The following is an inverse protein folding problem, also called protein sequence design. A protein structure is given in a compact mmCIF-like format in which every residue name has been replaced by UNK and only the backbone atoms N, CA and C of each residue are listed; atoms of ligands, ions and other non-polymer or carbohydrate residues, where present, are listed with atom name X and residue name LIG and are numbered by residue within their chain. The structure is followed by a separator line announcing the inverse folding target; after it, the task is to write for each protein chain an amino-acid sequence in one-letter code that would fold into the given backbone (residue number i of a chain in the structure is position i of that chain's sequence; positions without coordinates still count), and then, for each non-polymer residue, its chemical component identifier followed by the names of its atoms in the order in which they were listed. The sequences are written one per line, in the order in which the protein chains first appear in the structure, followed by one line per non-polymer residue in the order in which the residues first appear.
data_IF_602135855736
#
_entry.id   IF_602135855736
#
_cell.length_a   1.000
_cell.length_b   1.000
_cell.length_c   1.000
_cell.angle_alpha   90.00
_cell.angle_beta   90.00
_cell.angle_gamma   90.00
#
_symmetry.space_group_name_H-M   'P 1'
#
loop_
_entity.id
_entity.type
_entity.pdbx_description
1 polymer ?
#
# COMPACT_ATOMS: atom_id res chain seq x y z
N UNK A 1 -6.90 -5.16 -21.52
CA UNK A 1 -7.79 -4.30 -21.43
C UNK A 1 -7.49 -3.35 -20.06
N UNK A 2 -7.36 -1.94 -19.92
CA UNK A 2 -6.27 -1.29 -19.12
C UNK A 2 -6.79 -1.26 -17.86
N UNK A 3 -6.62 -0.98 -16.76
CA UNK A 3 -7.11 -0.63 -15.90
C UNK A 3 -7.92 0.81 -15.52
N UNK A 4 -8.79 1.20 -14.68
CA UNK A 4 -10.01 2.12 -14.93
C UNK A 4 -9.43 3.41 -14.47
N UNK A 5 -9.77 4.22 -14.74
CA UNK A 5 -9.40 5.76 -14.42
C UNK A 5 -9.83 6.01 -13.13
N UNK A 6 -9.93 6.59 -12.28
CA UNK A 6 -10.72 7.83 -11.24
C UNK A 6 -12.19 7.35 -11.31
N UNK A 7 -12.63 7.82 -12.85
CA UNK A 7 -14.27 8.04 -12.98
C UNK A 7 -14.96 6.54 -13.23
N UNK A 8 -13.88 5.86 -13.98
CA UNK A 8 -14.45 4.56 -14.08
C UNK A 8 -14.46 3.52 -12.41
N UNK A 9 -13.17 4.16 -11.59
CA UNK A 9 -13.58 3.28 -10.57
C UNK A 9 -14.75 3.95 -9.52
N UNK A 10 -15.43 4.90 -9.78
CA UNK A 10 -15.91 5.16 -9.11
C UNK A 10 -17.36 4.69 -9.53
N UNK A 11 -17.64 4.19 -10.98
CA UNK A 11 -18.62 3.80 -11.60
C UNK A 11 -18.73 2.28 -11.15
N UNK A 12 -17.83 1.86 -10.90
CA UNK A 12 -17.31 0.38 -10.73
C UNK A 12 -17.90 -0.08 -9.10
N UNK A 13 -17.41 1.21 -8.52
CA UNK A 13 -18.35 0.77 -7.22
C UNK A 13 -19.70 1.09 -6.54
N UNK A 14 -19.83 2.43 -7.73
CA UNK A 14 -21.30 2.44 -7.56
C UNK A 14 -22.36 1.07 -7.70
N UNK A 15 -21.41 0.17 -8.88
CA UNK A 15 -22.15 -1.08 -8.95
C UNK A 15 -22.55 -1.72 -7.94
N UNK A 16 -21.14 -2.04 -7.22
CA UNK A 16 -20.92 -3.02 -5.97
C UNK A 16 -21.32 -2.47 -4.63
N UNK A 17 -21.71 -1.43 -4.90
CA UNK A 17 -22.61 -0.86 -3.34
C UNK A 17 -23.89 -0.66 -3.15
N UNK A 18 -24.57 -0.83 -4.70
CA UNK A 18 -26.01 -0.79 -5.19
C UNK A 18 -26.83 -1.49 -3.93
N UNK A 19 -26.52 -2.48 -3.23
CA UNK A 19 -27.40 -3.69 -2.33
C UNK A 19 -26.48 -3.38 -0.71
N UNK A 20 -25.84 -2.25 -0.83
CA UNK A 20 -24.71 -2.15 0.84
C UNK A 20 -25.04 -1.72 1.06
N UNK A 21 -25.61 -1.01 2.60
CA UNK A 21 -25.92 -0.41 2.97
C UNK A 21 -24.82 1.04 3.36
N UNK A 22 -24.53 2.53 2.58
CA UNK A 22 -23.16 2.65 3.35
C UNK A 22 -24.22 4.16 4.15
N UNK A 23 -22.59 4.43 5.07
CA UNK A 23 -22.80 5.49 6.07
C UNK A 23 -22.73 6.60 5.68
N UNK A 24 -23.38 7.59 6.20
CA UNK A 24 -23.12 9.10 5.30
C UNK A 24 -21.86 9.69 5.62
N UNK A 25 -20.57 9.27 6.00
CA UNK A 25 -19.19 9.51 6.11
C UNK A 25 -18.70 8.96 4.65
N UNK A 26 -18.91 7.87 3.77
CA UNK A 26 -18.97 6.92 2.36
C UNK A 26 -19.03 7.83 1.58
N UNK A 27 -17.79 8.55 0.90
CA UNK A 27 -17.81 9.24 -0.17
C UNK A 27 -16.80 8.26 -1.57
N UNK A 28 -17.91 7.24 -2.91
CA UNK A 28 -17.28 6.38 -3.80
C UNK A 28 -16.24 7.37 -4.34
N UNK A 29 -16.56 8.71 -4.83
CA UNK A 29 -15.32 9.17 -5.28
C UNK A 29 -13.81 9.64 -4.67
N UNK A 30 -14.08 9.45 -3.34
CA UNK A 30 -12.71 9.66 -2.27
C UNK A 30 -11.99 8.08 -2.25
N UNK A 31 -12.95 7.47 -2.60
CA UNK A 31 -12.54 5.69 -2.51
C UNK A 31 -11.96 5.87 -3.42
N UNK A 32 -12.78 5.83 -4.91
CA UNK A 32 -12.04 6.08 -5.98
C UNK A 32 -10.66 6.80 -6.70
N UNK A 33 -10.31 7.42 -5.65
CA UNK A 33 -9.13 8.47 -6.29
C UNK A 33 -7.72 7.87 -5.14
N UNK A 34 -8.78 7.27 -3.62
CA UNK A 34 -7.53 6.46 -2.79
C UNK A 34 -6.63 4.92 -3.43
N UNK A 35 -8.03 4.44 -4.61
CA UNK A 35 -7.60 2.90 -4.88
C UNK A 35 -7.31 2.90 -6.52
N UNK A 36 -5.92 3.94 -6.45
CA UNK A 36 -5.37 3.89 -8.25
C UNK A 36 -4.75 2.43 -8.49
N UNK A 37 -4.54 1.88 -9.37
CA UNK A 37 -4.06 0.84 -9.88
C UNK A 37 -5.25 -0.22 -9.33
N UNK A 38 -6.37 0.03 -8.41
CA UNK A 38 -7.22 -0.88 -8.83
C UNK A 38 -7.92 -1.53 -9.77
N UNK A 39 -8.24 -2.86 -10.52
CA UNK A 39 -9.07 -3.61 -11.11
C UNK A 39 -10.54 -3.43 -10.83
N UNK A 40 -11.09 -3.58 -11.63
CA UNK A 40 -12.73 -3.82 -11.09
C UNK A 40 -12.58 -5.11 -9.93
N UNK A 41 -12.33 -6.35 -10.09
CA UNK A 41 -12.53 -7.10 -9.03
C UNK A 41 -11.55 -6.95 -7.60
N UNK A 42 -10.64 -6.17 -7.65
CA UNK A 42 -10.15 -5.25 -6.57
C UNK A 42 -10.98 -4.62 -6.02
N UNK A 43 -11.92 -3.34 -6.51
CA UNK A 43 -13.25 -3.35 -6.24
C UNK A 43 -13.97 -3.50 -5.70
N UNK A 44 -14.64 -4.80 -6.21
CA UNK A 44 -15.69 -5.66 -5.47
C UNK A 44 -15.23 -6.16 -4.36
N UNK A 45 -13.92 -6.72 -4.33
CA UNK A 45 -13.40 -7.08 -3.13
C UNK A 45 -12.86 -6.19 -1.98
N UNK A 46 -13.00 -5.10 -2.57
CA UNK A 46 -12.58 -3.91 -1.19
C UNK A 46 -14.02 -3.99 -0.69
N UNK A 47 -14.82 -3.49 -1.55
CA UNK A 47 -16.12 -3.16 -1.05
C UNK A 47 -16.92 -4.61 -0.15
N UNK A 48 -16.72 -5.74 -0.48
CA UNK A 48 -17.67 -7.21 0.74
C UNK A 48 -16.46 -7.16 1.37
N UNK A 49 -14.80 -6.64 1.42
CA UNK A 49 -14.10 -7.26 2.81
C UNK A 49 -14.79 -6.36 3.84
N UNK A 50 -15.20 -4.51 3.40
CA UNK A 50 -15.81 -3.75 3.98
C UNK A 50 -17.01 -3.67 4.99
N UNK A 51 -17.48 -4.97 4.21
CA UNK A 51 -19.25 -5.30 4.38
C UNK A 51 -18.92 -5.94 5.31
N UNK A 52 -17.88 -7.32 5.32
CA UNK A 52 -17.45 -7.86 6.20
C UNK A 52 -16.89 -7.58 7.72
N UNK A 53 -16.07 -6.48 7.28
CA UNK A 53 -16.19 -5.85 8.44
C UNK A 53 -16.75 -5.17 9.13
N UNK A 54 -17.76 -4.59 8.52
CA UNK A 54 -19.01 -3.73 9.09
C UNK A 54 -19.68 -4.33 10.03
N UNK A 55 -20.12 -6.22 9.19
CA UNK A 55 -20.89 -6.65 10.05
C UNK A 55 -20.41 -7.52 11.49
N UNK A 56 -19.05 -7.63 11.44
CA UNK A 56 -18.14 -8.11 12.17
C UNK A 56 -18.20 -7.24 13.60
N UNK A 57 -18.28 -5.99 13.53
CA UNK A 57 -18.69 -4.83 14.44
C UNK A 57 -20.11 -4.35 14.56
N UNK A 58 -20.98 -5.33 14.07
CA UNK A 58 -21.94 -5.05 13.99
C UNK A 58 -22.65 -3.72 14.03
N UNK A 59 -21.92 -3.45 13.02
CA UNK A 59 -22.60 -2.60 12.32
C UNK A 59 -23.86 -2.44 11.45
N UNK A 60 -24.68 -1.08 11.31
CA UNK A 60 -25.80 -1.29 10.37
C UNK A 60 -25.61 -0.75 8.69
N UNK A 61 -24.27 -0.68 8.43
CA UNK A 61 -23.99 -0.01 7.20
C UNK A 61 -22.47 0.61 7.59
N UNK A 62 -21.84 0.02 5.87
CA UNK A 62 -19.96 0.67 6.01
C UNK A 62 -19.89 1.80 5.94
N UNK A 63 -18.44 1.84 6.89
CA UNK A 63 -18.19 3.31 7.14
C UNK A 63 -17.27 3.74 6.25
N UNK A 64 -16.61 4.92 6.23
CA UNK A 64 -15.21 5.25 5.35
C UNK A 64 -14.05 4.51 6.27
N UNK A 65 -13.93 4.10 7.76
CA UNK A 65 -12.95 3.04 8.62
C UNK A 65 -13.11 1.87 8.04
N UNK A 66 -14.32 1.70 7.73
CA UNK A 66 -14.69 -0.43 7.22
C UNK A 66 -13.59 -0.43 5.80
N UNK A 67 -14.12 0.97 4.67
CA UNK A 67 -13.78 0.70 3.75
C UNK A 67 -11.90 1.29 3.55
N UNK A 68 -11.85 1.83 4.57
CA UNK A 68 -9.69 2.28 4.68
C UNK A 68 -9.29 1.07 5.09
N UNK A 69 -9.67 0.04 6.34
CA UNK A 69 -8.99 -1.55 6.79
C UNK A 69 -9.32 -2.14 5.33
N UNK A 70 -10.51 -2.15 5.04
CA UNK A 70 -10.86 -2.92 3.59
C UNK A 70 -9.76 -2.76 2.76
N UNK A 71 -9.56 -1.76 2.44
CA UNK A 71 -8.54 -0.82 1.21
C UNK A 71 -7.02 -1.91 1.94
N UNK A 72 -6.75 -1.49 2.77
CA UNK A 72 -5.36 -2.08 3.37
C UNK A 72 -5.33 -3.42 3.18
N UNK A 73 -6.29 -4.76 3.52
CA UNK A 73 -6.54 -5.86 3.58
C UNK A 73 -6.32 -6.04 2.26
N UNK A 74 -6.72 -5.07 1.02
CA UNK A 74 -7.08 -5.97 -0.24
C UNK A 74 -5.46 -5.66 -0.83
N UNK A 75 -4.71 -4.52 -0.38
CA UNK A 75 -3.27 -4.28 -1.01
C UNK A 75 -2.07 -4.81 -0.52
N UNK A 76 -2.21 -5.13 1.35
CA UNK A 76 -1.14 -5.94 2.01
C UNK A 76 -1.14 -7.36 2.63
N UNK A 77 -2.85 -7.28 2.19
CA UNK A 77 -2.90 -8.79 2.53
C UNK A 77 -3.59 -8.52 4.40
N UNK A 78 -4.15 -9.50 4.85
CA UNK A 78 -4.75 -9.61 6.38
C UNK A 78 -3.16 -9.46 7.62
N UNK A 79 -4.48 -9.28 8.25
CA UNK A 79 -2.86 -9.40 9.34
C UNK A 79 -2.62 -10.00 10.18
N UNK A 80 -1.63 -11.03 10.50
CA UNK A 80 -0.90 -11.64 11.16
C UNK A 80 -1.29 -11.78 12.54
N UNK A 81 -2.61 -11.76 13.57
CA UNK A 81 -2.49 -11.16 14.88
C UNK A 81 -1.93 -12.59 15.68
N UNK A 82 -1.65 -13.79 15.11
CA UNK A 82 -1.31 -14.64 16.06
C UNK A 82 0.31 -15.17 15.90
N UNK A 83 1.09 -13.76 14.88
CA UNK A 83 2.45 -14.25 14.67
C UNK A 83 3.21 -13.14 15.79
N UNK A 84 3.69 -13.91 17.14
CA UNK A 84 5.11 -13.34 17.85
C UNK A 84 5.80 -12.82 17.28
N UNK A 85 6.00 -11.85 17.46
CA UNK A 85 7.38 -10.47 16.80
C UNK A 85 7.62 -10.51 18.03
N UNK A 86 9.29 -11.04 17.81
CA UNK A 86 9.99 -10.39 19.11
C UNK A 86 10.62 -8.86 19.28
N UNK A 87 11.39 -8.61 19.93
CA UNK A 87 11.35 -7.27 19.93
C UNK A 87 12.90 -6.78 19.44
N UNK A 88 13.78 -7.45 19.02
CA UNK A 88 14.60 -7.16 18.28
C UNK A 88 14.35 -7.53 16.83
N UNK A 89 12.84 -8.30 16.34
CA UNK A 89 12.72 -7.97 14.88
C UNK A 89 11.49 -6.81 14.67
N UNK A 90 10.75 -6.18 15.72
CA UNK A 90 10.36 -5.17 15.33
C UNK A 90 11.17 -3.69 14.78
N UNK A 91 11.94 -4.06 16.15
CA UNK A 91 13.50 -2.95 15.75
C UNK A 91 13.54 -2.71 14.54
N UNK A 92 14.14 -3.90 14.00
CA UNK A 92 14.50 -4.38 12.99
C UNK A 92 13.70 -3.67 11.68
N UNK A 93 12.41 -4.44 11.92
CA UNK A 93 11.30 -3.65 10.81
C UNK A 93 11.26 -2.29 10.74
N UNK A 94 11.02 -1.82 11.95
CA UNK A 94 10.73 -0.05 12.45
C UNK A 94 12.55 0.52 11.51
N UNK A 95 13.14 0.11 11.52
CA UNK A 95 14.17 0.83 10.96
C UNK A 95 14.10 0.84 9.76
N UNK A 96 13.92 -0.21 8.91
CA UNK A 96 13.61 -0.69 7.16
C UNK A 96 12.85 -0.10 7.35
N UNK A 97 11.45 0.05 7.81
CA UNK A 97 10.21 1.10 6.90
C UNK A 97 10.52 2.64 7.02
N UNK A 98 10.77 2.91 8.31
CA UNK A 98 11.34 4.21 8.39
C UNK A 98 12.59 4.60 7.24
N UNK A 99 13.14 3.77 6.91
CA UNK A 99 14.34 3.86 6.02
C UNK A 99 13.99 4.17 4.30
N UNK A 100 12.55 3.31 4.04
CA UNK A 100 12.19 3.76 2.88
C UNK A 100 11.14 5.50 3.24
N UNK A 101 10.47 5.57 4.36
CA UNK A 101 9.73 6.03 4.41
C UNK A 101 10.58 7.97 3.87
N UNK A 102 12.00 7.83 4.91
CA UNK A 102 13.09 9.01 4.76
C UNK A 102 13.16 8.78 3.31
N UNK A 103 13.89 8.21 3.11
CA UNK A 103 14.23 8.17 1.45
C UNK A 103 13.33 8.42 0.73
N UNK A 104 12.48 8.04 0.46
CA UNK A 104 11.06 8.77 -0.25
C UNK A 104 11.04 10.22 0.06
N UNK A 105 10.65 10.37 1.45
CA UNK A 105 10.28 11.72 1.38
C UNK A 105 11.69 12.81 0.83
N UNK A 106 12.46 12.38 0.79
CA UNK A 106 13.04 13.65 0.01
C UNK A 106 13.10 13.13 -1.19
N UNK A 107 13.09 12.34 -1.80
CA UNK A 107 12.76 12.49 -3.51
C UNK A 107 11.74 13.12 -3.96
N UNK A 108 11.65 13.84 -4.76
CA UNK A 108 11.30 15.03 -5.59
C UNK A 108 9.96 14.32 -6.50
N UNK A 109 10.23 13.05 -7.16
CA UNK A 109 9.06 12.97 -7.46
C UNK A 109 8.45 11.40 -7.21
N UNK A 110 9.06 11.42 -6.20
CA UNK A 110 8.57 10.20 -5.55
C UNK A 110 7.03 10.14 -4.54
N UNK A 111 5.84 9.31 -4.81
CA UNK A 111 4.75 9.30 -4.12
C UNK A 111 5.02 9.93 -2.67
N UNK A 112 4.10 10.43 -1.85
CA UNK A 112 4.02 10.62 -0.53
C UNK A 112 4.05 9.82 0.13
N UNK A 113 4.85 9.00 1.35
CA UNK A 113 4.00 7.96 2.64
C UNK A 113 2.69 8.40 2.80
N UNK A 114 2.53 7.39 2.98
CA UNK A 114 0.71 7.44 3.30
C UNK A 114 0.48 6.87 5.00
N UNK A 115 1.37 5.19 5.16
CA UNK A 115 0.97 4.71 5.86
C UNK A 115 2.66 3.94 6.10
N UNK A 116 3.12 3.86 7.97
CA UNK A 116 4.21 3.19 7.74
C UNK A 116 3.64 2.10 9.13
N UNK A 117 3.75 0.87 8.69
CA UNK A 117 3.11 0.16 10.08
C UNK A 117 4.49 -1.17 10.09
N UNK A 118 4.74 -1.28 11.22
CA UNK A 118 5.32 -2.94 12.08
C UNK A 118 4.79 -3.72 12.15
N UNK A 119 3.51 -3.69 11.70
CA UNK A 119 2.01 -5.11 12.02
C UNK A 119 2.26 -5.87 10.52
N UNK A 120 2.93 -6.77 11.06
CA UNK A 120 2.75 -8.03 9.89
C UNK A 120 1.79 -8.36 9.36
N UNK A 121 1.62 -8.38 8.09
CA UNK A 121 0.23 -8.84 7.11
C UNK A 121 0.99 -9.66 5.77
N UNK A 122 0.18 -10.32 4.90
CA UNK A 122 0.48 -11.34 4.03
C UNK A 122 2.00 -11.90 4.48
N UNK A 123 2.86 -11.64 3.62
CA UNK A 123 4.31 -12.22 3.68
C UNK A 123 4.81 -10.56 4.38
N UNK A 124 5.08 -9.84 4.28
CA UNK A 124 5.30 -8.66 5.26
C UNK A 124 5.64 -8.50 6.14
N UNK A 125 6.61 -8.39 7.07
CA UNK A 125 7.10 -7.84 8.36
C UNK A 125 6.23 -6.76 9.25
N UNK A 126 6.55 -5.64 7.78
CA UNK A 126 5.89 -4.55 8.16
C UNK A 126 5.81 -4.10 6.86
N UNK A 127 5.56 -2.87 6.49
CA UNK A 127 5.70 -1.81 4.65
C UNK A 127 5.70 -0.47 5.47
N UNK A 128 6.01 0.40 4.43
CA UNK A 128 5.75 1.29 4.09
C UNK A 128 5.02 1.62 2.64
N UNK A 129 4.09 2.08 2.82
CA UNK A 129 2.75 2.48 2.01
C UNK A 129 3.12 3.74 1.26
N UNK A 130 2.89 3.96 -0.35
CA UNK A 130 3.13 5.54 -0.78
C UNK A 130 1.47 5.31 -1.52
N UNK A 131 0.88 6.80 -1.69
CA UNK A 131 -0.38 6.28 -2.94
C UNK A 131 0.24 7.57 -3.81
N UNK A 132 -0.16 6.65 -5.01
CA UNK A 132 0.19 8.03 -6.13
C UNK A 132 -1.12 8.97 -5.67
N UNK A 133 -0.69 10.49 -6.15
CA UNK A 133 -1.70 11.49 -6.17
C UNK A 133 -2.31 11.48 -7.17
N UNK A 134 -2.44 10.95 -8.69
CA UNK A 134 -2.91 10.78 -9.71
C UNK A 134 -2.21 9.72 -10.55
N UNK A 135 -3.54 8.77 -11.55
CA UNK A 135 -3.73 7.70 -12.36
C UNK A 135 -2.46 7.94 -13.37
N UNK A 136 -1.47 7.46 -13.30
CA UNK A 136 -0.15 8.04 -14.36
C UNK A 136 -0.15 6.70 -15.36
N UNK A 137 0.14 7.18 -16.89
CA UNK A 137 0.09 5.94 -17.77
C UNK A 137 1.77 5.88 -17.81
N UNK A 138 2.14 6.80 -17.91
CA UNK A 138 4.06 6.60 -17.80
C UNK A 138 4.95 7.02 -16.72
N UNK A 139 6.35 6.15 -16.46
CA UNK A 139 6.92 6.57 -15.62
C UNK A 139 7.81 6.78 -16.38
N UNK A 140 8.93 8.31 -15.87
CA UNK A 140 9.75 8.75 -16.32
C UNK A 140 11.02 7.92 -15.72
N UNK A 141 12.39 8.09 -16.13
CA UNK A 141 13.32 8.08 -15.76
C UNK A 141 14.00 8.78 -14.50
N UNK A 142 13.48 9.26 -14.10
CA UNK A 142 14.06 10.23 -13.26
C UNK A 142 12.95 9.68 -12.02
N UNK A 143 12.12 9.34 -12.61
CA UNK A 143 10.87 8.31 -11.42
C UNK A 143 11.50 7.28 -11.02
N UNK A 144 11.71 6.23 -12.26
CA UNK A 144 12.12 4.79 -11.76
C UNK A 144 13.37 5.49 -11.05
N UNK A 145 14.35 5.81 -10.97
CA UNK A 145 15.81 5.97 -9.99
C UNK A 145 15.14 6.70 -8.43
N UNK A 146 14.32 7.73 -8.46
CA UNK A 146 13.72 7.56 -7.08
C UNK A 146 12.97 6.60 -6.76
N UNK A 147 12.41 5.40 -7.52
CA UNK A 147 11.53 4.45 -7.04
C UNK A 147 12.74 3.75 -6.26
N UNK A 148 14.11 3.45 -6.94
CA UNK A 148 15.24 2.94 -6.68
C UNK A 148 16.18 3.24 -5.24
N UNK A 149 16.33 4.16 -5.06
CA UNK A 149 16.69 5.27 -4.10
C UNK A 149 15.48 4.90 -2.98
N UNK A 150 14.05 4.97 -3.05
CA UNK A 150 13.06 4.73 -1.80
C UNK A 150 13.43 3.43 -1.56
N UNK A 151 13.52 2.63 -2.41
CA UNK A 151 13.46 0.81 -2.21
C UNK A 151 14.87 1.02 -1.38
N UNK A 152 15.90 1.25 -1.42
CA UNK A 152 17.13 0.93 -0.64
C UNK A 152 16.90 1.57 0.40
N UNK A 153 16.29 2.74 0.61
CA UNK A 153 16.23 2.90 2.05
C UNK A 153 16.14 1.90 3.13
N UNK A 154 15.56 1.28 3.51
CA UNK A 154 14.99 0.21 4.24
C UNK A 154 16.39 -0.74 4.44
N UNK A 155 17.53 -0.95 3.59
CA UNK A 155 18.60 -1.62 4.03
C UNK A 155 19.42 -0.58 4.34
N UNK A 156 19.68 0.14 3.84
CA UNK A 156 20.86 1.38 4.33
C UNK A 156 20.59 1.90 5.52
N UNK A 157 19.30 2.07 6.21
CA UNK A 157 19.04 2.28 7.71
C UNK A 157 19.13 1.03 8.49
N UNK A 158 19.17 -0.13 8.15
CA UNK A 158 19.67 -1.33 8.85
C UNK A 158 20.89 -1.30 8.80
N UNK A 159 21.81 -1.37 7.78
CA UNK A 159 22.89 -0.81 7.79
C UNK A 159 23.78 0.13 8.87
N UNK A 160 22.93 1.31 8.83
CA UNK A 160 23.81 2.69 9.37
C UNK A 160 23.43 2.46 11.01
N UNK A 161 22.16 1.62 11.20
CA UNK A 161 21.63 1.72 12.60
C UNK A 161 22.03 0.53 13.29
N UNK A 162 21.73 -1.11 12.39
CA UNK A 162 21.95 -2.12 13.27
C UNK A 162 23.46 -2.48 12.85
N UNK A 163 24.58 -2.24 11.94
CA UNK A 163 25.34 -2.39 11.91
C UNK A 163 25.57 -4.09 10.74
N UNK A 164 24.23 -4.69 10.20
CA UNK A 164 23.83 -5.32 9.80
C UNK A 164 23.16 -5.50 8.97
N UNK A 165 22.37 -6.76 8.31
CA UNK A 165 21.74 -6.69 6.93
C UNK A 165 20.88 -7.68 7.06
N UNK A 166 19.39 -7.85 6.78
CA UNK A 166 18.25 -8.23 6.89
C UNK A 166 18.22 -9.22 5.61
N UNK A 167 18.09 -10.51 5.22
CA UNK A 167 17.00 -11.07 3.97
C UNK A 167 15.90 -10.44 3.98
N UNK A 168 14.96 -9.18 4.43
CA UNK A 168 13.86 -8.68 4.03
C UNK A 168 14.65 -7.59 2.75
N UNK A 169 15.45 -7.23 2.34
CA UNK A 169 15.62 -6.46 1.29
C UNK A 169 15.44 -7.40 0.01
N UNK A 170 15.42 -8.55 -0.04
CA UNK A 170 15.37 -9.80 -1.56
C UNK A 170 14.61 -9.33 -2.27
N UNK A 171 13.16 -8.89 -1.92
CA UNK A 171 12.14 -8.43 -2.84
C UNK A 171 12.70 -7.48 -3.28
N UNK A 172 13.10 -6.84 -2.55
CA UNK A 172 13.33 -5.04 -2.95
C UNK A 172 15.01 -5.21 -4.43
N UNK A 173 15.50 -5.65 -4.20
CA UNK A 173 17.03 -6.01 -4.57
C UNK A 173 16.11 -6.63 -6.64
N UNK A 174 15.38 -7.67 -6.22
CA UNK A 174 14.36 -7.94 -7.62
C UNK A 174 13.67 -6.74 -8.04
N UNK A 175 13.00 -6.32 -7.43
CA UNK A 175 12.44 -4.74 -7.84
C UNK A 175 13.47 -3.75 -8.70
N UNK A 176 14.69 -4.03 -7.84
CA UNK A 176 15.36 -2.86 -8.26
C UNK A 176 16.14 -3.39 -9.82
N UNK A 177 16.30 -4.38 -9.68
CA UNK A 177 17.03 -5.11 -10.87
C UNK A 177 15.83 -4.76 -12.39
N UNK A 178 15.10 -4.83 -11.89
CA UNK A 178 13.72 -4.71 -13.17
C UNK A 178 14.03 -3.07 -13.51
N UNK A 179 13.84 -2.44 -12.50
CA UNK A 179 13.55 -1.15 -13.03
C UNK A 179 14.93 -0.60 -13.13
N UNK A 180 16.03 -0.99 -13.18
CA UNK A 180 17.65 -0.94 -13.38
C UNK A 180 17.21 -1.13 -14.90
N UNK A 181 16.88 -2.19 -15.16
CA UNK A 181 17.34 -2.95 -16.73
C UNK A 181 16.29 -1.59 -17.66
N UNK A 182 15.13 -1.66 -17.51
CA UNK A 182 14.29 -0.38 -18.11
C UNK A 182 14.80 1.01 -18.02
N UNK A 183 15.66 1.78 -16.84
CA UNK A 183 16.22 3.02 -17.11
C UNK A 183 17.42 2.87 -17.97
N UNK A 184 17.86 2.03 -18.33
CA UNK A 184 19.17 1.85 -19.63
C UNK A 184 18.49 1.58 -20.81
N UNK A 185 17.55 1.71 -21.22
CA UNK A 185 16.43 1.24 -22.71
C UNK A 185 16.34 3.50 -22.89
#
# INVERSE_FOLDING_TARGET
MGLPDVKGREEILKVHTKNKPLAPDVSLRVIAQRTAGFAGADLENLVNEAALLAARRSRKAITMEDIEEASMKVMAGPEKKSRVVTAEEKKLTAYHEAGHAVAGFYCKHHPRVHEITIIPRGQAGGYTMYLPEKDRSYVTKGEMFEDIVSSLGGRVAEQLILEDISTGTFHELSLIRILHHYSHI
#
